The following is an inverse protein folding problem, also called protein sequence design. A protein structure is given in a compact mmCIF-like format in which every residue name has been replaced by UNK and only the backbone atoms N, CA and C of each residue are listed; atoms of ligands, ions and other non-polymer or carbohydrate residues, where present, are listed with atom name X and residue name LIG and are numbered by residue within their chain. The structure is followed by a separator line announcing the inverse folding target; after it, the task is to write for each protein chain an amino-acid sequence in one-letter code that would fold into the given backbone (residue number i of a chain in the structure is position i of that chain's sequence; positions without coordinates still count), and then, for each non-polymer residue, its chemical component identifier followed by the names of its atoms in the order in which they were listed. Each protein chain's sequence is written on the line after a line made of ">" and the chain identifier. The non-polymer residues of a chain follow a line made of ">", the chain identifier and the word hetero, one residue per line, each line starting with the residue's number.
data_IF_334292970858
#
_entry.id   IF_334292970858
#
_cell.length_a   1.000
_cell.length_b   1.000
_cell.length_c   1.000
_cell.angle_alpha   90.00
_cell.angle_beta   90.00
_cell.angle_gamma   90.00
#
_symmetry.space_group_name_H-M   'P 1'
#
loop_
_entity.id
_entity.type
_entity.pdbx_description
1 polymer ?
#
# COMPACT_ATOMS: atom_id res chain seq x y z
N UNK A 1 24.38 5.97 -6.32
CA UNK A 1 23.08 5.46 -6.15
C UNK A 1 21.92 6.54 -5.74
N UNK A 2 21.22 6.87 -6.55
CA UNK A 2 19.89 7.72 -6.05
C UNK A 2 18.65 6.87 -4.82
N UNK A 3 18.25 7.38 -3.72
CA UNK A 3 17.39 6.73 -2.84
C UNK A 3 16.20 7.38 -3.15
N UNK A 4 14.67 7.15 -3.02
CA UNK A 4 13.88 7.56 -3.17
C UNK A 4 13.17 7.29 -1.56
N UNK A 5 12.30 8.00 -1.02
CA UNK A 5 11.63 7.58 0.45
C UNK A 5 10.50 8.89 -0.06
N UNK A 6 9.03 7.48 0.99
CA UNK A 6 7.58 8.32 1.04
C UNK A 6 6.97 7.77 2.28
N UNK A 7 6.40 8.44 2.59
CA UNK A 7 5.47 8.28 3.90
C UNK A 7 3.74 8.72 4.08
N UNK A 8 3.27 7.56 4.14
CA UNK A 8 1.26 7.63 4.23
C UNK A 8 1.65 7.44 5.74
N UNK A 9 0.04 7.40 6.04
CA UNK A 9 -0.76 7.09 6.74
C UNK A 9 -1.99 6.76 6.58
N UNK A 10 -2.24 5.26 7.01
CA UNK A 10 -3.60 4.41 6.77
C UNK A 10 -4.42 4.30 7.64
N UNK A 11 -5.85 4.64 7.44
CA UNK A 11 -6.82 5.01 8.26
C UNK A 11 -8.24 4.23 7.21
N UNK A 12 -8.13 3.07 7.64
CA UNK A 12 -9.46 2.11 6.61
C UNK A 12 -10.44 1.93 7.91
N UNK A 13 -11.61 1.89 7.19
CA UNK A 13 -12.77 0.95 7.89
C UNK A 13 -13.56 0.18 7.09
N UNK A 14 -14.37 -1.25 7.23
CA UNK A 14 -13.70 -1.67 8.27
C UNK A 14 -12.17 -1.94 8.17
N UNK A 15 -11.60 -2.50 9.37
CA UNK A 15 -10.43 -2.49 9.05
C UNK A 15 -9.61 -3.97 8.46
N UNK A 16 -10.42 -5.03 8.33
CA UNK A 16 -10.46 -6.21 7.24
C UNK A 16 -11.99 -6.06 6.76
N UNK A 17 -10.86 -5.98 5.55
CA UNK A 17 -11.79 -5.86 4.00
C UNK A 17 -11.77 -7.51 3.33
N UNK A 18 -13.01 -7.06 1.99
CA UNK A 18 -12.56 -8.26 1.07
C UNK A 18 -11.26 -7.87 0.45
N UNK A 19 -10.78 -8.54 -0.04
CA UNK A 19 -9.61 -9.03 -0.39
C UNK A 19 -8.50 -8.56 0.66
N UNK A 20 -7.73 -7.65 1.48
CA UNK A 20 -7.10 -7.81 2.83
C UNK A 20 -7.61 -6.89 4.17
N UNK A 21 -6.46 -6.50 4.44
CA UNK A 21 -6.36 -5.62 5.82
C UNK A 21 -5.96 -4.44 5.98
N UNK A 22 -6.14 -3.44 6.52
CA UNK A 22 -5.06 -2.33 6.85
C UNK A 22 -3.50 -2.54 7.17
N UNK A 23 -3.38 -3.84 7.60
CA UNK A 23 -1.73 -4.14 7.42
C UNK A 23 -1.28 -4.41 6.09
N UNK A 24 -2.01 -5.17 5.60
CA UNK A 24 -1.51 -5.58 4.01
C UNK A 24 -1.88 -4.16 3.19
N UNK A 25 -2.67 -3.15 3.58
CA UNK A 25 -3.18 -1.80 2.77
C UNK A 25 -1.72 -1.18 2.86
N UNK A 26 -1.42 -0.79 4.23
CA UNK A 26 0.11 0.08 4.67
C UNK A 26 1.14 -0.64 3.69
N UNK A 27 1.52 -1.56 4.26
CA UNK A 27 2.68 -1.96 3.36
C UNK A 27 2.60 -2.16 1.65
N UNK A 28 1.35 -2.31 0.98
CA UNK A 28 1.58 -2.35 -0.29
C UNK A 28 1.22 -0.62 -1.01
N UNK A 29 0.40 0.19 -0.38
CA UNK A 29 0.80 1.59 -0.58
C UNK A 29 1.89 2.44 -0.40
N UNK A 30 2.72 1.93 0.86
CA UNK A 30 4.23 2.27 0.51
C UNK A 30 5.34 1.99 -0.57
N UNK A 31 4.77 0.70 -0.48
CA UNK A 31 5.83 -0.02 -1.60
C UNK A 31 5.47 0.44 -3.01
N UNK A 32 3.87 0.57 -3.04
CA UNK A 32 3.71 1.28 -4.92
C UNK A 32 4.36 2.70 -4.96
N UNK A 33 4.15 3.60 -3.74
CA UNK A 33 4.52 4.90 -3.85
C UNK A 33 6.03 4.76 -4.61
N UNK A 34 6.88 4.19 -4.28
CA UNK A 34 8.44 3.42 -4.48
C UNK A 34 8.19 3.32 -5.51
N UNK A 35 7.72 2.71 -6.07
CA UNK A 35 7.11 2.10 -7.91
C UNK A 35 6.78 3.11 -8.57
N UNK A 36 6.08 3.97 -8.38
CA UNK A 36 6.08 4.87 -8.87
C UNK A 36 7.17 6.10 -9.24
N UNK A 37 8.02 5.61 -8.67
CA UNK A 37 9.18 6.58 -8.82
C UNK A 37 10.41 5.75 -9.51
N UNK A 38 10.31 4.32 -9.75
CA UNK A 38 10.83 3.57 -10.34
C UNK A 38 12.17 2.61 -9.23
N UNK A 39 11.88 2.97 -8.02
CA UNK A 39 12.35 1.98 -6.70
C UNK A 39 11.94 0.96 -6.51
N UNK A 40 13.09 0.28 -6.24
CA UNK A 40 12.92 -0.82 -5.34
C UNK A 40 12.90 -0.94 -3.97
N UNK A 41 11.97 -1.29 -3.38
CA UNK A 41 11.68 -1.26 -1.78
C UNK A 41 12.95 -2.12 -1.08
N UNK A 42 13.13 -1.32 -0.07
CA UNK A 42 14.81 -1.85 1.22
C UNK A 42 13.61 -1.93 1.83
N UNK A 43 13.96 -1.05 2.28
CA UNK A 43 13.51 -0.60 4.38
C UNK A 43 12.02 0.08 4.52
N UNK A 44 11.40 -0.33 5.64
CA UNK A 44 10.23 0.22 5.78
C UNK A 44 10.03 0.68 7.33
N UNK A 45 9.81 1.67 7.80
CA UNK A 45 9.31 1.62 8.94
C UNK A 45 8.09 2.04 9.10
N UNK A 46 7.43 1.58 10.30
CA UNK A 46 6.01 1.32 11.19
C UNK A 46 5.53 1.74 12.18
N UNK A 47 4.56 2.83 12.05
CA UNK A 47 4.32 3.83 12.96
C UNK A 47 2.62 2.92 13.47
N UNK A 48 2.37 2.45 14.70
CA UNK A 48 1.12 2.55 15.14
C UNK A 48 0.12 2.95 16.20
N UNK A 49 -0.76 3.68 16.15
CA UNK A 49 -1.43 4.24 16.83
C UNK A 49 -2.32 3.32 17.43
N UNK A 50 -2.98 2.60 18.36
CA UNK A 50 -4.00 1.73 19.12
C UNK A 50 -5.03 2.47 20.09
N UNK A 51 -5.95 2.10 19.84
CA UNK A 51 -6.97 2.15 20.85
C UNK A 51 -6.98 1.73 22.23
N UNK A 52 -7.15 1.79 23.27
CA UNK A 52 -7.17 1.23 24.69
C UNK A 52 -7.95 0.37 24.18
N UNK A 53 -8.02 -0.95 24.39
CA UNK A 53 -8.76 -2.35 24.33
C UNK A 53 -8.76 -2.95 22.60
N UNK A 54 -8.01 -2.74 22.00
CA UNK A 54 -8.05 -3.43 20.73
C UNK A 54 -7.52 -4.58 20.77
N UNK A 55 -7.94 -5.62 20.32
CA UNK A 55 -7.53 -6.92 20.11
C UNK A 55 -6.53 -7.09 19.74
N UNK A 56 -5.65 -7.80 20.49
CA UNK A 56 -4.60 -8.22 20.18
C UNK A 56 -4.55 -9.66 19.30
N UNK A 57 -5.56 -10.40 19.17
CA UNK A 57 -5.80 -11.13 18.29
C UNK A 57 -5.77 -10.40 17.10
N UNK A 58 -6.77 -9.65 16.68
CA UNK A 58 -6.49 -8.69 15.52
C UNK A 58 -5.16 -8.13 15.04
N UNK A 59 -4.83 -7.26 16.25
CA UNK A 59 -3.37 -7.19 15.69
C UNK A 59 -2.35 -8.21 15.51
N UNK A 60 -2.68 -9.28 16.15
CA UNK A 60 -1.47 -10.30 15.33
C UNK A 60 -2.24 -10.66 13.81
N UNK A 61 -2.88 -10.39 13.67
CA UNK A 61 -3.73 -10.52 12.38
C UNK A 61 -3.11 -9.87 11.12
N UNK A 62 -3.12 -8.42 11.71
CA UNK A 62 -2.73 -7.51 10.89
C UNK A 62 -1.02 -7.47 10.48
N UNK A 63 -0.42 -7.96 12.10
CA UNK A 63 1.07 -8.11 11.89
C UNK A 63 1.31 -8.94 11.00
N UNK A 64 0.79 -10.08 10.86
CA UNK A 64 0.96 -11.22 10.24
C UNK A 64 0.67 -10.82 8.40
N UNK A 65 -0.03 -10.25 7.94
CA UNK A 65 -0.22 -9.75 6.62
C UNK A 65 0.51 -8.68 6.03
N UNK A 66 1.18 -8.00 6.91
CA UNK A 66 2.03 -6.75 7.05
C UNK A 66 3.22 -8.10 6.36
N UNK A 67 3.88 -8.86 7.03
CA UNK A 67 4.88 -9.67 6.86
C UNK A 67 5.06 -10.92 5.94
N UNK A 68 3.66 -10.93 5.86
CA UNK A 68 3.58 -11.60 4.14
C UNK A 68 3.74 -10.78 2.84
N UNK A 69 3.06 -9.80 3.04
CA UNK A 69 3.67 -8.18 1.92
C UNK A 69 5.04 -8.21 1.68
N UNK A 70 5.67 -8.11 2.92
CA UNK A 70 7.51 -7.88 2.97
C UNK A 70 7.77 -8.80 2.67
N UNK A 71 7.52 -10.45 3.14
CA UNK A 71 8.41 -11.78 2.43
C UNK A 71 7.96 -11.79 0.64
N UNK A 72 6.76 -11.32 0.14
CA UNK A 72 6.56 -11.43 -1.51
C UNK A 72 7.79 -10.16 -2.19
N UNK A 73 7.49 -9.15 -1.22
CA UNK A 73 8.37 -8.13 -1.72
C UNK A 73 9.65 -7.68 -1.76
N UNK A 74 10.58 -8.57 -0.74
CA UNK A 74 11.51 -8.37 -0.42
C UNK A 74 11.60 -7.47 0.56
N UNK A 75 11.07 -5.90 0.70
CA UNK A 75 11.02 -5.20 1.99
C UNK A 75 11.22 -5.58 3.24
N UNK A 76 12.08 -4.72 4.45
CA UNK A 76 11.91 -5.17 5.56
C UNK A 76 11.64 -4.42 6.34
N UNK A 77 10.60 -4.35 7.72
CA UNK A 77 10.22 -3.42 8.40
C UNK A 77 11.31 -3.48 9.41
N UNK A 78 12.33 -2.44 9.42
CA UNK A 78 13.68 -2.49 10.52
C UNK A 78 12.97 -1.65 11.50
N UNK A 79 12.35 -0.95 11.72
CA UNK A 79 12.00 0.27 13.00
C UNK A 79 10.28 0.50 12.54
N UNK A 80 10.05 0.87 13.78
CA UNK A 80 8.71 1.62 14.15
C UNK A 80 8.45 2.01 15.64
N UNK A 81 7.52 2.52 15.89
CA UNK A 81 6.86 2.71 17.45
C UNK A 81 5.57 2.44 17.44
N UNK A 82 4.58 1.90 19.16
CA UNK A 82 3.57 1.66 18.91
C UNK A 82 3.30 2.69 20.53
N UNK A 83 2.33 3.50 20.27
CA UNK A 83 1.37 4.17 21.08
C UNK A 83 -0.09 3.46 20.65
N UNK A 84 -0.02 3.29 22.46
CA UNK A 84 -1.34 3.14 23.05
C UNK A 84 -2.36 4.34 23.18
N UNK A 85 -3.60 4.95 23.47
CA UNK A 85 -4.17 5.92 23.38
C UNK A 85 -5.50 5.47 23.75
N UNK A 86 -6.29 6.84 24.83
CA UNK A 86 -7.54 6.31 25.18
C UNK A 86 -8.70 6.22 24.10
N UNK A 87 -9.35 5.22 24.51
CA UNK A 87 -10.47 4.96 24.08
C UNK A 87 -11.78 6.24 23.57
N UNK A 88 -11.22 5.98 22.34
CA UNK A 88 -12.43 7.12 21.70
C UNK A 88 -11.44 7.90 20.68
N UNK A 89 -9.78 8.39 21.36
CA UNK A 89 -9.16 8.80 20.52
C UNK A 89 -8.32 9.01 19.53
N UNK A 90 -9.15 7.21 18.67
CA UNK A 90 -8.73 7.03 17.36
C UNK A 90 -9.83 5.82 17.54
N UNK A 91 -10.55 5.41 15.82
CA UNK A 91 -10.98 4.54 15.21
C UNK A 91 -10.44 3.45 15.49
N UNK A 92 -9.62 2.29 16.93
CA UNK A 92 -9.48 0.86 16.66
C UNK A 92 -7.86 0.82 16.56
N UNK A 93 -7.56 1.37 15.09
CA UNK A 93 -6.09 1.35 14.66
C UNK A 93 -5.47 2.32 13.77
N UNK A 94 -4.84 2.83 13.88
CA UNK A 94 -3.85 3.34 12.59
C UNK A 94 -2.68 3.25 12.49
N UNK A 95 -2.45 3.31 11.23
CA UNK A 95 -1.05 3.16 10.78
C UNK A 95 -0.47 3.99 9.97
N UNK A 96 1.07 4.50 10.08
CA UNK A 96 1.54 5.05 9.34
C UNK A 96 2.88 4.23 8.87
N UNK A 97 3.70 4.37 7.64
CA UNK A 97 4.27 3.56 7.32
C UNK A 97 5.28 4.92 6.35
N UNK A 98 6.82 4.51 6.42
CA UNK A 98 7.61 5.23 6.09
C UNK A 98 8.51 4.15 4.87
N UNK A 99 8.49 4.66 3.71
CA UNK A 99 9.68 3.40 2.67
C UNK A 99 10.98 4.27 2.21
N UNK A 100 11.98 3.50 2.42
CA UNK A 100 13.51 3.72 1.64
C UNK A 100 13.53 2.45 0.14
N UNK A 101 13.63 3.14 -0.82
CA UNK A 101 13.86 2.21 -1.97
C UNK A 101 14.81 2.79 -3.05
N UNK A 102 15.58 1.89 -3.26
CA UNK A 102 16.94 2.03 -4.36
C UNK A 102 16.37 2.52 -5.58
N UNK A 103 16.50 3.81 -6.38
CA UNK A 103 16.10 4.35 -7.36
C UNK A 103 16.31 3.58 -9.04
N UNK A 104 16.41 2.91 -9.72
CA UNK A 104 16.75 2.05 -10.72
C UNK A 104 16.31 2.83 -11.89
N UNK A 105 15.15 3.06 -12.32
CA UNK A 105 14.58 3.96 -12.99
C UNK A 105 14.07 5.41 -12.60
N UNK A 106 14.14 6.47 -13.37
CA UNK A 106 13.35 7.49 -13.20
C UNK A 106 12.38 8.22 -14.15
N UNK A 107 11.10 8.32 -13.41
CA UNK A 107 9.60 8.93 -14.34
C UNK A 107 9.54 10.00 -13.85
N UNK A 108 9.17 10.96 -14.40
CA UNK A 108 8.96 12.43 -14.34
C UNK A 108 7.65 12.71 -15.47
N UNK A 109 6.90 13.42 -14.44
CA UNK A 109 5.98 14.37 -15.13
C UNK A 109 6.09 15.21 -16.34
N UNK A 110 7.58 15.67 -16.13
CA UNK A 110 8.42 16.61 -17.09
C UNK A 110 8.35 15.53 -18.55
N UNK A 111 8.29 14.52 -18.26
CA UNK A 111 8.38 13.75 -19.75
C UNK A 111 7.43 13.27 -20.35
N UNK A 112 6.28 13.89 -19.78
CA UNK A 112 4.77 13.44 -20.24
C UNK A 112 4.79 14.71 -21.67
N UNK A 113 4.04 13.94 -22.99
CA UNK A 113 3.72 14.54 -24.27
C UNK A 113 2.32 14.15 -24.66
N UNK A 114 1.56 15.26 -25.53
CA UNK A 114 0.38 15.24 -26.34
C UNK A 114 0.75 13.69 -27.30
N UNK A 115 -0.17 12.91 -26.76
CA UNK A 115 0.24 11.75 -27.87
C UNK A 115 0.13 10.51 -26.96
N UNK A 116 0.96 10.72 -25.88
CA UNK A 116 1.32 9.53 -24.94
C UNK A 116 0.08 8.91 -25.04
N UNK A 117 0.22 7.36 -24.40
CA UNK A 117 -0.88 6.31 -24.62
C UNK A 117 -0.51 6.35 -22.74
N UNK A 118 -2.33 5.83 -22.47
CA UNK A 118 -2.19 5.48 -20.87
C UNK A 118 -2.79 4.21 -20.71
N UNK A 119 -1.83 3.43 -19.86
CA UNK A 119 -1.90 1.95 -19.48
C UNK A 119 -3.10 1.80 -18.44
N UNK A 120 -3.89 0.94 -18.17
CA UNK A 120 -4.38 0.77 -16.65
C UNK A 120 -4.32 -1.17 -16.65
N UNK A 121 -3.66 -0.86 -15.16
CA UNK A 121 -3.09 -2.31 -15.08
C UNK A 121 -4.43 -3.15 -14.62
N UNK A 122 -5.11 -2.84 -14.15
CA UNK A 122 -6.13 -3.49 -13.59
C UNK A 122 -7.90 -2.68 -13.36
N UNK A 123 -8.63 -3.22 -13.07
CA UNK A 123 -9.62 -2.15 -12.45
C UNK A 123 -9.52 -1.09 -12.20
N UNK A 124 -10.89 -0.24 -12.38
CA UNK A 124 -10.72 1.19 -11.27
C UNK A 124 -11.61 1.11 -10.19
N UNK A 125 -10.90 2.18 -9.17
CA UNK A 125 -12.28 1.74 -7.79
C UNK A 125 -12.55 1.03 -7.37
N UNK A 126 -11.81 -0.59 -7.52
CA UNK A 126 -12.10 -1.70 -6.41
C UNK A 126 -11.82 -1.64 -5.36
N UNK A 127 -10.67 -0.97 -5.02
CA UNK A 127 -10.67 -1.07 -3.45
C UNK A 127 -11.43 -0.15 -2.34
N UNK A 128 -11.77 1.39 -3.52
CA UNK A 128 -12.85 1.96 -2.33
C UNK A 128 -14.41 1.16 -2.77
N UNK A 129 -14.52 0.77 -3.94
CA UNK A 129 -16.17 0.06 -4.10
C UNK A 129 -16.20 -1.07 -2.85
N UNK A 130 -15.25 -2.19 -2.60
CA UNK A 130 -14.90 -2.88 -1.87
C UNK A 130 -14.92 -2.71 -0.66
N UNK A 131 -14.44 -1.77 -0.29
CA UNK A 131 -14.58 -0.74 1.27
C UNK A 131 -16.05 -0.51 1.45
N UNK A 132 -16.39 0.50 0.52
CA UNK A 132 -17.94 0.98 0.45
C UNK A 132 -19.03 -0.32 0.65
N UNK A 133 -18.83 -1.61 0.09
CA UNK A 133 -19.62 -2.64 0.37
C UNK A 133 -19.67 -3.05 1.30
N UNK A 134 -18.81 -3.17 2.51
CA UNK A 134 -18.49 -3.77 3.42
C UNK A 134 -18.73 -3.14 4.82
N UNK A 135 -18.85 -1.62 4.27
CA UNK A 135 -19.04 -0.42 5.77
C UNK A 135 -20.56 -0.37 5.50
N UNK A 136 -20.93 -0.47 4.56
CA UNK A 136 -22.63 -0.27 4.53
C UNK A 136 -23.34 -1.23 4.55
N UNK A 137 -22.67 -2.92 4.71
CA UNK A 137 -23.28 -3.95 4.74
C UNK A 137 -24.33 -4.33 4.00
N UNK A 138 -23.95 -3.25 2.63
CA UNK A 138 -24.95 -4.15 1.11
C UNK A 138 -24.64 -5.53 1.49
N UNK A 139 -25.69 -6.09 0.46
CA UNK A 139 -25.97 -7.35 0.59
C UNK A 139 -26.34 -7.51 -1.35
N UNK A 140 -25.24 -7.35 -1.59
CA UNK A 140 -24.88 -7.43 -2.90
C UNK A 140 -24.09 -8.82 -3.31
N UNK A 141 -24.62 -9.63 -4.44
CA UNK A 141 -24.02 -10.56 -4.61
C UNK A 141 -22.93 -10.12 -5.49
N UNK A 142 -21.88 -9.97 -5.01
CA UNK A 142 -20.74 -9.79 -5.88
C UNK A 142 -19.26 -10.41 -5.24
N UNK A 143 -18.17 -10.69 -6.86
CA UNK A 143 -17.30 -11.33 -6.24
C UNK A 143 -15.92 -10.25 -5.97
N UNK A 144 -16.66 -9.04 -6.17
CA UNK A 144 -15.55 -7.60 -6.12
C UNK A 144 -15.12 -7.53 -4.80
N UNK A 145 -13.52 -7.64 -5.12
CA UNK A 145 -12.83 -7.87 -3.57
C UNK A 145 -11.89 -6.17 -3.96
N UNK A 146 -11.23 -5.50 -2.94
CA UNK A 146 -9.99 -5.27 -3.25
C UNK A 146 -8.68 -5.39 -4.26
N UNK A 147 -8.70 -4.79 -5.09
CA UNK A 147 -6.99 -4.97 -5.83
C UNK A 147 -5.74 -4.65 -4.79
N UNK A 148 -5.91 -4.01 -3.94
CA UNK A 148 -4.64 -3.84 -2.87
C UNK A 148 -3.88 -5.04 -3.51
N UNK A 149 -2.96 -4.69 -3.81
CA UNK A 149 -1.54 -5.56 -4.01
C UNK A 149 -0.16 -4.72 -4.29
N UNK A 150 1.02 -5.49 -4.12
CA UNK A 150 2.15 -4.83 -4.17
C UNK A 150 2.76 -4.78 -5.96
N UNK A 151 2.93 -4.35 -6.18
CA UNK A 151 3.34 -3.60 -8.11
C UNK A 151 4.05 -3.34 -8.25
N UNK A 152 5.14 -3.69 -7.21
CA UNK A 152 6.46 -3.20 -7.78
C UNK A 152 7.77 -4.14 -8.09
N UNK A 153 6.62 -5.41 -8.62
CA UNK A 153 7.12 -6.14 -9.43
C UNK A 153 6.90 -5.89 -11.16
N UNK A 154 6.11 -4.97 -11.27
CA UNK A 154 5.88 -4.48 -12.80
C UNK A 154 6.91 -3.73 -13.42
N UNK A 155 7.72 -3.01 -12.57
CA UNK A 155 9.31 -2.50 -12.76
C UNK A 155 9.84 -3.73 -13.48
N UNK A 156 10.01 -4.98 -12.95
CA UNK A 156 10.42 -6.41 -13.54
C UNK A 156 10.07 -6.77 -14.79
N UNK A 157 8.29 -6.79 -14.84
CA UNK A 157 8.00 -7.63 -15.90
C UNK A 157 8.30 -6.73 -17.33
N UNK A 158 8.88 -5.31 -17.13
CA UNK A 158 8.67 -4.60 -18.34
C UNK A 158 10.00 -4.83 -18.75
N UNK A 159 10.84 -5.52 -18.09
CA UNK A 159 12.26 -5.54 -18.62
C UNK A 159 12.79 -4.23 -19.29
N UNK A 160 13.50 -4.73 -20.32
CA UNK A 160 13.78 -3.29 -21.70
C UNK A 160 12.81 -2.35 -21.56
N UNK A 161 11.53 -2.38 -21.74
CA UNK A 161 10.69 -1.41 -22.26
C UNK A 161 10.04 -0.72 -20.87
N UNK A 162 10.81 -0.83 -20.12
CA UNK A 162 10.63 0.47 -19.13
C UNK A 162 11.18 1.65 -19.47
N UNK A 163 12.21 1.23 -20.24
CA UNK A 163 12.67 2.76 -21.24
C UNK A 163 11.75 3.57 -21.40
N UNK A 164 10.51 3.04 -22.00
CA UNK A 164 9.28 3.67 -22.61
C UNK A 164 8.03 4.19 -21.91
N UNK A 165 8.53 3.86 -20.24
CA UNK A 165 7.24 4.29 -19.61
C UNK A 165 8.21 5.96 -18.95
N UNK A 166 7.19 6.89 -19.13
CA UNK A 166 7.11 8.25 -19.11
C UNK A 166 7.22 8.76 -17.38
N UNK A 167 6.11 8.02 -17.01
CA UNK A 167 5.05 8.09 -15.73
C UNK A 167 4.46 6.52 -15.30
N UNK A 168 4.64 6.64 -13.92
CA UNK A 168 3.50 5.83 -13.50
C UNK A 168 2.85 6.21 -12.14
N UNK A 169 1.86 6.12 -11.60
CA UNK A 169 1.07 6.88 -10.84
C UNK A 169 0.19 5.33 -10.02
N UNK A 170 -0.17 5.76 -8.75
CA UNK A 170 -1.06 5.07 -7.85
C UNK A 170 -1.84 5.71 -7.81
N UNK A 171 -3.25 5.24 -7.99
CA UNK A 171 -4.51 6.08 -7.54
C UNK A 171 -5.14 6.28 -6.56
#
# INVERSE_FOLDING_TARGET
>A
NKLAFTTDSFVVKPLFFRGGDIGKLSICGTINDLATVGASPLYISAGFVIEEGFSIYNLKRIVKSMKEICDKTGAQIVTGDTKVVEKGSVDGLYINTSGIGQVSEHFSYQNLELGDEIIITGGIAEHESAIMLDRLAMKFTTDLISDCMPLNGIINILGEDIKYVKLMKDP
#
